data_IF_218038394859
#
_entry.id   IF_218038394859
#
_cell.length_a   1.000
_cell.length_b   1.000
_cell.length_c   1.000
_cell.angle_alpha   90.00
_cell.angle_beta   90.00
_cell.angle_gamma   90.00
#
_symmetry.space_group_name_H-M   'P 1'
#
loop_
_entity.id
_entity.type
_entity.pdbx_description
1 polymer ?
#
# COMPACT_ATOMS: atom_id res chain seq x y z
N UNK A 1 -18.52 -3.62 -39.51
CA UNK A 1 -17.85 -3.70 -38.37
C UNK A 1 -18.25 -2.01 -37.67
N UNK A 2 -19.92 -2.48 -36.66
CA UNK A 2 -20.40 -1.60 -36.19
C UNK A 2 -19.95 -0.93 -34.78
N UNK A 3 -19.08 0.01 -34.58
CA UNK A 3 -19.16 0.28 -32.87
C UNK A 3 -19.72 -0.39 -31.87
N UNK A 4 -18.78 -1.31 -31.12
CA UNK A 4 -18.92 -1.61 -29.75
C UNK A 4 -18.78 -0.26 -28.37
N UNK A 5 -18.54 0.44 -29.46
CA UNK A 5 -18.60 2.09 -27.97
C UNK A 5 -20.53 2.48 -28.12
N UNK A 6 -21.21 1.85 -29.24
CA UNK A 6 -22.55 2.92 -29.08
C UNK A 6 -23.60 1.38 -28.22
N UNK A 7 -23.05 0.28 -27.63
CA UNK A 7 -23.88 -0.42 -26.50
C UNK A 7 -23.49 -0.05 -24.94
N UNK A 8 -22.87 0.57 -24.88
CA UNK A 8 -22.52 0.18 -23.26
C UNK A 8 -23.54 2.11 -23.17
N UNK A 9 -23.18 3.17 -23.86
CA UNK A 9 -24.07 4.75 -23.81
C UNK A 9 -25.42 4.35 -23.20
N UNK A 10 -26.19 3.41 -23.84
CA UNK A 10 -27.35 3.43 -23.45
C UNK A 10 -27.77 3.05 -21.58
N UNK A 11 -26.53 2.30 -21.30
CA UNK A 11 -26.34 2.10 -19.82
C UNK A 11 -26.11 3.71 -19.20
N UNK A 12 -25.56 4.53 -19.76
CA UNK A 12 -24.70 5.90 -19.19
C UNK A 12 -23.78 5.41 -18.52
N UNK A 13 -23.22 4.64 -19.07
CA UNK A 13 -21.71 3.71 -18.75
C UNK A 13 -20.67 4.48 -19.64
N UNK A 14 -19.27 4.85 -19.09
CA UNK A 14 -18.56 5.29 -19.23
C UNK A 14 -17.50 4.77 -18.95
N UNK A 15 -16.35 5.33 -19.84
CA UNK A 15 -14.91 4.44 -19.79
C UNK A 15 -14.49 5.21 -18.33
N UNK A 16 -14.94 6.53 -18.23
CA UNK A 16 -14.49 7.06 -16.93
C UNK A 16 -14.56 6.13 -15.89
N UNK A 17 -16.28 6.07 -16.05
CA UNK A 17 -16.82 5.02 -14.66
C UNK A 17 -16.29 3.74 -14.23
N UNK A 18 -16.08 3.15 -15.38
CA UNK A 18 -14.99 2.09 -15.78
C UNK A 18 -13.92 1.61 -14.99
N UNK A 19 -13.02 2.97 -15.50
CA UNK A 19 -11.75 2.92 -14.61
C UNK A 19 -11.95 3.22 -13.15
N UNK A 20 -13.21 4.19 -12.82
CA UNK A 20 -13.38 4.38 -11.51
C UNK A 20 -13.62 3.25 -10.65
N UNK A 21 -14.39 2.39 -11.53
CA UNK A 21 -14.44 0.92 -10.81
C UNK A 21 -13.81 0.10 -10.67
N UNK A 22 -12.85 -0.09 -11.36
CA UNK A 22 -11.53 -0.85 -11.74
C UNK A 22 -10.56 -0.23 -10.51
N UNK A 23 -10.59 1.15 -10.60
CA UNK A 23 -9.81 1.60 -9.54
C UNK A 23 -10.05 1.22 -7.87
N UNK A 24 -11.58 1.41 -7.86
CA UNK A 24 -12.20 1.26 -6.66
C UNK A 24 -11.91 -0.20 -5.84
N UNK A 25 -12.10 -1.09 -6.84
CA UNK A 25 -11.85 -2.52 -6.38
C UNK A 25 -10.59 -2.67 -6.20
N UNK A 26 -10.07 -2.63 -7.35
CA UNK A 26 -8.06 -2.61 -7.02
C UNK A 26 -7.74 -2.17 -5.48
N UNK A 27 -8.24 -0.77 -4.82
CA UNK A 27 -7.66 -0.39 -3.76
C UNK A 27 -8.85 -1.45 -2.41
N UNK A 28 -9.40 -1.77 -2.88
CA UNK A 28 -9.95 -2.46 -1.85
C UNK A 28 -9.90 -4.02 -2.16
N UNK A 29 -9.40 -4.04 -2.69
CA UNK A 29 -8.19 -5.68 -3.06
C UNK A 29 -6.54 -5.40 -1.72
N UNK A 30 -6.25 -4.12 -1.49
CA UNK A 30 -5.17 -3.74 -1.06
C UNK A 30 -4.15 -3.60 -2.37
N UNK A 31 -4.49 -3.50 -3.50
CA UNK A 31 -3.47 -2.84 -4.58
C UNK A 31 -2.82 -1.86 -4.24
N UNK A 32 -1.29 -1.67 -4.38
CA UNK A 32 -0.82 -0.60 -4.22
C UNK A 32 -0.80 0.60 -5.66
N UNK A 33 -0.42 1.83 -5.02
CA UNK A 33 -0.40 2.84 -6.58
C UNK A 33 -0.03 2.18 -7.61
N UNK A 34 1.40 1.33 -8.01
CA UNK A 34 2.03 1.18 -9.00
C UNK A 34 1.33 -0.13 -9.72
N UNK A 35 0.76 -0.89 -9.32
CA UNK A 35 -0.15 -2.19 -9.74
C UNK A 35 -1.64 -1.44 -10.19
N UNK A 36 -2.42 -0.28 -9.89
CA UNK A 36 -3.72 0.52 -10.46
C UNK A 36 -2.79 1.38 -11.54
N UNK A 37 -1.43 2.07 -11.62
CA UNK A 37 -1.04 2.35 -12.68
C UNK A 37 -0.69 2.00 -13.58
N UNK A 38 -0.63 0.77 -13.72
CA UNK A 38 -0.47 -0.28 -14.83
C UNK A 38 -1.78 -0.83 -15.57
N UNK A 39 -2.53 -1.20 -14.09
CA UNK A 39 -3.58 -1.33 -14.51
C UNK A 39 -4.87 -0.58 -15.54
N UNK A 40 -4.78 0.78 -14.85
CA UNK A 40 -5.17 1.99 -15.68
C UNK A 40 -4.37 2.37 -17.18
N UNK A 41 -3.21 1.60 -17.18
CA UNK A 41 -2.20 2.53 -18.03
C UNK A 41 -1.68 3.86 -18.01
N UNK A 42 -1.90 4.47 -16.86
CA UNK A 42 -1.57 5.58 -16.48
C UNK A 42 0.38 6.14 -17.33
N UNK A 43 0.83 7.04 -17.26
CA UNK A 43 1.88 6.89 -17.61
C UNK A 43 2.84 7.17 -16.65
N UNK A 44 2.36 7.58 -15.28
CA UNK A 44 2.76 7.90 -13.78
C UNK A 44 1.89 7.46 -13.06
N UNK A 45 2.70 7.48 -11.87
CA UNK A 45 2.15 7.05 -10.78
C UNK A 45 1.49 8.64 -9.58
N UNK A 46 1.89 9.76 -10.48
CA UNK A 46 1.34 10.98 -9.74
C UNK A 46 -0.38 11.10 -10.92
N UNK A 47 -0.08 10.98 -12.08
CA UNK A 47 -1.83 10.87 -12.56
C UNK A 47 -2.60 9.75 -11.94
N UNK A 48 -2.19 8.61 -11.53
CA UNK A 48 -3.01 7.94 -10.61
C UNK A 48 -3.41 8.76 -9.45
N UNK A 49 -2.72 9.30 -8.62
CA UNK A 49 -2.80 9.80 -6.69
C UNK A 49 -3.45 11.21 -7.35
N UNK A 50 -3.33 11.71 -8.22
CA UNK A 50 -4.20 12.81 -8.41
C UNK A 50 -5.58 12.71 -8.33
N UNK A 51 -5.96 11.47 -9.11
CA UNK A 51 -7.42 11.28 -9.87
C UNK A 51 -7.81 10.36 -8.38
N UNK A 52 -7.09 9.07 -8.12
CA UNK A 52 -7.85 8.34 -7.14
C UNK A 52 -6.98 8.05 -5.84
N UNK A 53 -6.10 9.19 -5.17
CA UNK A 53 -5.39 9.38 -3.92
C UNK A 53 -6.77 8.91 -3.30
N UNK A 54 -7.45 9.59 -3.13
CA UNK A 54 -8.65 9.18 -2.09
C UNK A 54 -9.40 7.92 -1.66
N UNK A 55 -9.08 7.07 -2.66
CA UNK A 55 -9.40 5.98 -2.49
C UNK A 55 -9.16 5.53 -1.08
N UNK A 56 -7.27 5.05 -1.13
CA UNK A 56 -6.79 4.76 -0.11
C UNK A 56 -6.96 5.16 1.40
N UNK A 57 -7.20 4.62 2.12
CA UNK A 57 -7.55 4.58 3.59
C UNK A 57 -6.46 5.76 4.19
N UNK A 58 -6.66 6.76 5.30
CA UNK A 58 -6.00 7.24 6.26
C UNK A 58 -5.15 6.09 6.82
N UNK A 59 -4.04 5.55 7.51
CA UNK A 59 -3.10 4.80 7.97
C UNK A 59 -1.85 5.23 8.66
N UNK A 60 -1.82 6.52 8.41
CA UNK A 60 -0.95 7.35 9.37
C UNK A 60 -0.19 6.58 10.85
N UNK A 61 -1.65 6.77 11.17
CA UNK A 61 -1.49 6.30 12.71
C UNK A 61 -1.25 4.72 13.06
N UNK A 62 -1.69 4.07 12.35
CA UNK A 62 -0.77 2.12 11.97
C UNK A 62 0.15 2.19 11.94
N UNK A 63 0.76 2.98 10.85
CA UNK A 63 2.63 3.33 10.28
C UNK A 63 2.81 3.71 11.52
N UNK A 64 2.59 4.21 12.56
CA UNK A 64 3.22 4.79 13.36
C UNK A 64 3.60 4.24 14.68
N UNK A 65 2.73 3.55 15.03
CA UNK A 65 2.57 2.03 15.52
C UNK A 65 3.26 1.37 15.19
N UNK A 66 2.93 0.85 14.51
CA UNK A 66 3.99 -0.43 13.63
C UNK A 66 5.41 -0.17 13.65
N UNK A 67 5.54 1.30 13.62
CA UNK A 67 7.31 1.94 13.85
C UNK A 67 7.59 1.58 15.15
N UNK A 68 6.93 2.23 16.24
CA UNK A 68 7.08 2.13 17.63
C UNK A 68 7.82 0.91 18.07
N UNK A 69 6.24 0.07 17.32
CA UNK A 69 7.05 -1.58 17.91
C UNK A 69 8.16 -2.16 17.42
N UNK A 70 8.38 -1.96 15.99
CA UNK A 70 9.98 -2.51 15.24
C UNK A 70 10.42 -2.11 16.26
N UNK A 71 10.91 -0.97 16.22
CA UNK A 71 11.85 0.33 17.27
C UNK A 71 12.20 -0.57 18.64
N UNK A 72 10.93 -0.93 19.30
CA UNK A 72 10.87 -1.75 20.58
C UNK A 72 12.09 -2.89 20.56
N UNK A 73 11.75 -3.83 19.33
CA UNK A 73 12.18 -5.09 19.27
C UNK A 73 13.60 -5.25 19.21
N UNK A 74 13.66 -4.38 18.38
CA UNK A 74 15.34 -3.76 17.48
C UNK A 74 16.29 -3.59 18.81
N UNK A 75 15.66 -2.63 19.57
CA UNK A 75 16.65 -2.38 21.00
C UNK A 75 16.50 -3.28 22.05
N UNK A 76 15.39 -4.09 22.00
CA UNK A 76 15.57 -5.30 22.87
C UNK A 76 16.54 -6.49 22.75
N UNK A 77 16.79 -6.76 21.19
CA UNK A 77 17.49 -7.58 19.92
C UNK A 77 18.66 -6.95 20.65
N UNK A 78 19.35 -5.76 20.28
CA UNK A 78 20.82 -5.37 20.90
C UNK A 78 20.91 -5.21 22.42
N UNK A 79 19.69 -5.05 23.09
CA UNK A 79 19.92 -5.00 24.68
C UNK A 79 20.84 -6.68 24.87
N UNK A 80 20.18 -7.96 24.38
CA UNK A 80 20.09 -9.10 24.66
C UNK A 80 21.48 -9.23 24.01
N UNK A 81 21.78 -8.95 22.86
CA UNK A 81 23.18 -9.47 21.97
C UNK A 81 24.35 -8.29 23.41
N UNK A 82 24.34 -7.12 23.97
CA UNK A 82 25.00 -6.71 24.49
C UNK A 82 25.10 -7.29 26.26
N UNK A 83 24.08 -7.96 26.62
CA UNK A 83 24.33 -8.77 28.19
C UNK A 83 24.86 -10.19 28.25
N UNK A 84 26.13 -10.35 27.17
CA UNK A 84 26.59 -11.18 27.74
C UNK A 84 27.33 -11.59 28.75
N UNK A 85 27.10 -12.45 29.53
CA UNK A 85 27.74 -12.51 31.08
C UNK A 85 28.48 -12.93 31.30
N UNK A 86 29.54 -11.76 32.10
CA UNK A 86 30.92 -12.01 32.29
C UNK A 86 31.08 -13.57 33.00
N UNK A 87 31.68 -14.15 32.57
CA UNK A 87 32.41 -15.80 33.18
C UNK A 87 33.17 -15.21 34.11
N UNK A 88 32.25 -15.78 35.43
CA UNK A 88 33.19 -15.50 37.04
C UNK A 88 34.61 -16.42 36.63
N UNK A 89 35.40 -15.53 36.85
CA UNK A 89 36.83 -16.18 37.25
C UNK A 89 36.36 -16.48 38.44
N UNK A 90 36.13 -17.57 39.14
CA UNK A 90 36.47 -18.82 40.69
C UNK A 90 38.13 -18.25 40.46
N UNK A 91 39.01 -18.15 41.08
CA UNK A 91 39.99 -18.58 41.54
C UNK A 91 40.11 -19.54 42.02
N UNK A 92 41.16 -20.90 41.91
CA UNK A 92 41.87 -21.11 42.97
C UNK A 92 43.50 -21.71 42.44
#
# INVERSE_FOLDING_TARGET
MLGAGADLAHLGLTPHKLRHTAASAAVAAGADVKVIQLLLGHKDATETLNTYGHLWPDRLDEVSQAFEVARAQALATTAHVLHVPKMSTAAS
#
